data_IF_333548306059
#
_entry.id   IF_333548306059
#
_cell.length_a   1.000
_cell.length_b   1.000
_cell.length_c   1.000
_cell.angle_alpha   90.00
_cell.angle_beta   90.00
_cell.angle_gamma   90.00
#
_symmetry.space_group_name_H-M   'P 1'
#
loop_
_entity.id
_entity.type
_entity.pdbx_description
1 polymer ?
#
# COMPACT_ATOMS: atom_id res chain seq x y z
N UNK A 1 -2.73 17.41 0.13
CA UNK A 1 -4.00 17.46 -0.94
C UNK A 1 -4.61 18.50 -0.43
N UNK A 2 -5.25 19.32 -0.55
CA UNK A 2 -6.67 20.33 -0.61
C UNK A 2 -8.26 19.58 -1.19
N UNK A 3 -8.77 19.56 -0.70
CA UNK A 3 -10.44 19.39 -0.97
C UNK A 3 -10.95 20.43 -1.19
N UNK A 4 -11.69 20.40 -2.66
CA UNK A 4 -12.83 21.88 -2.80
C UNK A 4 -13.77 21.34 -3.33
N UNK A 5 -15.33 21.95 -2.65
CA UNK A 5 -16.50 20.55 -3.76
C UNK A 5 -15.99 21.61 -4.86
N UNK A 6 -16.46 20.21 -5.90
CA UNK A 6 -16.06 20.41 -7.52
C UNK A 6 -16.93 19.78 -8.22
N UNK A 7 -17.40 19.81 -9.51
CA UNK A 7 -17.99 18.66 -10.35
C UNK A 7 -16.88 17.53 -10.69
N UNK A 8 -16.71 16.82 -9.41
CA UNK A 8 -16.31 14.85 -9.67
C UNK A 8 -15.66 14.94 -10.35
N UNK A 9 -14.70 16.05 -10.07
CA UNK A 9 -12.44 15.84 -10.98
C UNK A 9 -11.94 15.75 -9.62
N UNK A 10 -10.66 14.82 -10.15
CA UNK A 10 -9.76 14.46 -9.03
C UNK A 10 -8.30 15.00 -10.02
N UNK A 11 -7.36 15.50 -9.01
CA UNK A 11 -6.43 15.75 -9.59
C UNK A 11 -4.91 15.55 -8.64
N UNK A 12 -4.09 14.82 -8.94
CA UNK A 12 -2.71 14.28 -8.44
C UNK A 12 -1.66 15.62 -9.00
N UNK A 13 -1.37 15.96 -8.29
CA UNK A 13 0.40 17.18 -8.52
C UNK A 13 -0.56 18.08 -9.77
N UNK A 14 -1.57 18.31 -10.01
CA UNK A 14 -2.10 19.24 -10.95
C UNK A 14 -2.17 18.24 -12.32
N UNK A 15 -2.24 17.12 -12.17
CA UNK A 15 -2.39 15.97 -13.58
C UNK A 15 -3.92 15.64 -13.18
N UNK A 16 -4.60 15.94 -14.08
CA UNK A 16 -6.23 15.03 -14.03
C UNK A 16 -6.46 13.54 -13.97
N UNK A 17 -6.87 12.84 -13.21
CA UNK A 17 -6.70 11.61 -13.18
C UNK A 17 -7.17 10.94 -14.14
N UNK A 18 -8.13 11.55 -15.33
CA UNK A 18 -8.70 10.64 -16.32
C UNK A 18 -7.78 10.90 -17.15
N UNK A 19 -7.09 11.75 -17.34
CA UNK A 19 -5.87 11.77 -18.00
C UNK A 19 -4.47 10.97 -17.65
N UNK A 20 -4.34 11.14 -16.76
CA UNK A 20 -3.54 9.52 -16.41
C UNK A 20 -3.98 8.38 -16.58
N UNK A 21 -4.76 8.08 -16.33
CA UNK A 21 -5.37 6.78 -16.82
C UNK A 21 -5.45 6.39 -17.80
N UNK A 22 -6.26 7.84 -19.18
CA UNK A 22 -5.85 7.32 -20.66
C UNK A 22 -4.97 7.38 -20.96
N UNK A 23 -3.76 8.12 -20.66
CA UNK A 23 -2.20 7.83 -20.86
C UNK A 23 -1.31 6.34 -20.28
N UNK A 24 -2.18 5.89 -19.81
CA UNK A 24 -1.49 4.14 -19.24
C UNK A 24 -2.02 3.60 -19.98
N UNK A 25 -3.54 3.48 -20.53
CA UNK A 25 -4.29 3.09 -21.02
C UNK A 25 -3.56 2.88 -22.78
N UNK A 26 -2.82 4.27 -23.04
CA UNK A 26 -2.70 4.33 -24.47
C UNK A 26 -0.97 3.43 -24.36
N UNK A 27 -0.65 3.10 -23.21
CA UNK A 27 1.00 2.89 -23.15
C UNK A 27 1.09 1.49 -22.97
N UNK A 28 0.21 0.91 -22.91
CA UNK A 28 -0.25 -0.63 -21.97
C UNK A 28 0.94 -0.90 -21.06
N UNK A 29 0.56 -0.46 -20.22
CA UNK A 29 1.35 -0.44 -18.80
C UNK A 29 0.70 -0.66 -17.26
N UNK A 30 1.13 -0.82 -16.39
CA UNK A 30 0.62 -0.59 -14.89
C UNK A 30 0.85 0.73 -14.17
N UNK A 31 -0.04 1.53 -13.41
CA UNK A 31 -0.12 2.93 -13.49
C UNK A 31 0.16 3.16 -12.16
N UNK A 32 -0.19 2.19 -10.88
CA UNK A 32 -0.25 2.53 -9.56
C UNK A 32 1.13 3.03 -9.43
N UNK A 33 2.45 2.52 -9.86
CA UNK A 33 3.57 2.69 -9.08
C UNK A 33 4.09 4.11 -10.24
N UNK A 34 3.51 4.31 -11.36
CA UNK A 34 3.63 6.06 -11.79
C UNK A 34 3.04 6.87 -11.28
N UNK A 35 1.58 6.45 -11.10
CA UNK A 35 1.22 7.35 -9.22
C UNK A 35 1.50 7.84 -8.45
N UNK A 36 2.21 6.32 -7.97
CA UNK A 36 3.07 6.36 -6.55
C UNK A 36 4.03 7.65 -6.59
N UNK A 37 4.85 7.50 -7.97
CA UNK A 37 6.14 8.28 -8.05
C UNK A 37 5.42 9.66 -7.91
N UNK A 38 4.58 9.96 -8.58
CA UNK A 38 4.01 11.34 -9.14
C UNK A 38 4.04 12.06 -7.87
N UNK A 39 3.28 11.02 -6.99
CA UNK A 39 2.73 11.58 -5.74
C UNK A 39 3.39 11.74 -4.82
N UNK A 40 4.56 10.82 -4.54
CA UNK A 40 5.94 11.47 -3.65
C UNK A 40 6.98 12.41 -4.04
N UNK A 41 6.85 12.56 -5.68
CA UNK A 41 7.80 13.00 -5.73
C UNK A 41 7.47 14.74 -6.69
N UNK A 42 6.36 14.65 -7.26
CA UNK A 42 6.16 16.32 -7.86
C UNK A 42 5.84 15.75 -9.44
N UNK A 43 6.12 14.66 -10.21
CA UNK A 43 6.39 14.75 -11.30
C UNK A 43 6.05 13.89 -12.03
N UNK A 44 5.89 13.45 -12.97
CA UNK A 44 5.81 12.16 -14.01
C UNK A 44 7.03 11.59 -14.13
N UNK A 45 7.64 10.19 -13.85
CA UNK A 45 8.50 10.01 -14.60
C UNK A 45 9.41 9.64 -15.89
N UNK A 46 10.27 9.80 -15.74
CA UNK A 46 10.90 9.21 -17.08
C UNK A 46 10.91 7.59 -17.07
N UNK A 47 11.07 7.09 -18.54
CA UNK A 47 11.09 5.66 -18.55
C UNK A 47 11.91 4.94 -17.78
N UNK A 48 13.31 5.67 -17.67
CA UNK A 48 14.09 5.06 -16.93
C UNK A 48 14.04 4.97 -15.03
N UNK A 49 13.41 6.06 -14.69
CA UNK A 49 13.21 6.98 -13.79
C UNK A 49 12.14 5.53 -12.80
N UNK A 50 11.01 5.60 -13.79
CA UNK A 50 9.70 4.37 -13.45
C UNK A 50 10.58 3.22 -13.46
N UNK A 51 11.49 2.38 -13.64
CA UNK A 51 12.24 1.20 -14.14
C UNK A 51 12.90 1.25 -12.95
N UNK A 52 13.67 2.17 -12.77
CA UNK A 52 14.11 2.09 -10.90
C UNK A 52 13.46 1.62 -10.48
N UNK A 53 12.72 3.05 -10.13
CA UNK A 53 11.35 2.78 -8.73
C UNK A 53 10.49 1.34 -9.11
N UNK A 54 10.03 1.05 -9.74
CA UNK A 54 9.25 -0.38 -9.85
C UNK A 54 10.50 -1.22 -9.44
N UNK A 55 11.87 -1.73 -9.64
CA UNK A 55 12.70 -2.38 -9.61
C UNK A 55 13.14 -2.00 -7.39
N UNK A 56 12.69 -0.70 -7.25
CA UNK A 56 13.31 -0.76 -5.99
C UNK A 56 11.81 -1.07 -5.10
N UNK A 57 10.52 -0.64 -5.69
CA UNK A 57 9.84 -1.49 -4.66
C UNK A 57 9.61 -2.42 -4.90
N UNK A 58 9.88 -3.41 -5.68
CA UNK A 58 9.87 -5.39 -6.00
C UNK A 58 10.77 -5.46 -4.73
N UNK A 59 12.07 -4.94 -4.94
CA UNK A 59 13.11 -5.66 -3.46
C UNK A 59 12.30 -5.44 -2.42
N UNK A 60 11.78 -4.34 -2.10
CA UNK A 60 10.75 -4.03 -0.59
C UNK A 60 10.15 -5.27 -0.46
N UNK A 61 9.17 -5.88 -1.59
CA UNK A 61 8.17 -7.10 -1.18
C UNK A 61 8.62 -7.74 -0.44
N UNK A 62 9.31 -7.55 0.42
CA UNK A 62 10.11 -8.93 1.24
C UNK A 62 9.56 -8.88 3.21
N UNK A 63 8.87 -9.48 3.81
CA UNK A 63 8.59 -9.35 4.67
C UNK A 63 9.89 -10.19 5.71
N UNK A 64 10.19 -9.64 6.59
CA UNK A 64 11.29 -10.40 7.97
C UNK A 64 11.27 -12.04 7.62
N UNK A 65 12.27 -12.68 7.96
CA UNK A 65 11.67 -14.06 8.25
C UNK A 65 10.64 -14.69 9.34
N UNK A 66 9.73 -15.57 9.14
CA UNK A 66 8.66 -15.83 9.79
C UNK A 66 7.51 -15.01 10.18
N UNK A 67 7.77 -13.74 9.62
CA UNK A 67 6.49 -12.60 10.06
C UNK A 67 5.34 -13.24 9.99
N UNK A 68 4.93 -13.89 8.91
CA UNK A 68 3.65 -14.16 8.40
C UNK A 68 2.91 -15.13 9.85
N UNK A 69 4.33 -16.25 10.29
CA UNK A 69 3.89 -17.27 10.84
C UNK A 69 3.80 -16.46 12.13
N UNK A 70 4.73 -15.59 12.50
CA UNK A 70 4.75 -15.65 13.89
C UNK A 70 4.21 -14.19 14.39
N UNK A 71 3.30 -13.54 13.67
CA UNK A 71 2.73 -12.31 13.59
C UNK A 71 1.60 -12.28 13.23
N UNK A 72 1.59 -12.46 12.01
CA UNK A 72 0.08 -12.95 11.28
C UNK A 72 -0.99 -13.94 11.69
N UNK A 73 -0.27 -15.10 11.58
CA UNK A 73 -0.80 -16.23 11.97
C UNK A 73 -1.15 -16.74 13.09
N UNK A 74 -0.35 -15.97 13.84
CA UNK A 74 -0.15 -16.93 15.32
C UNK A 74 -1.64 -16.14 16.22
N UNK A 75 -2.01 -14.99 15.97
CA UNK A 75 -3.04 -14.09 16.96
C UNK A 75 -4.29 -13.65 15.31
N UNK A 76 -4.72 -14.41 14.90
CA UNK A 76 -5.99 -13.87 14.04
C UNK A 76 -6.97 -12.99 14.12
N UNK A 77 -7.13 -12.01 14.12
CA UNK A 77 -7.99 -11.10 14.12
C UNK A 77 -9.03 -10.99 13.27
N UNK A 78 -10.76 -11.12 13.92
CA UNK A 78 -11.78 -11.46 13.03
C UNK A 78 -11.75 -9.35 12.52
N UNK A 79 -11.04 -8.63 12.57
CA UNK A 79 -10.82 -7.22 12.10
C UNK A 79 -9.75 -7.14 11.17
N UNK A 80 -9.50 -7.13 9.91
CA UNK A 80 -8.46 -6.77 9.12
C UNK A 80 -7.79 -5.77 9.16
N UNK A 81 -8.32 -4.74 9.43
CA UNK A 81 -7.21 -3.20 9.92
C UNK A 81 -6.78 -3.39 11.09
N UNK A 82 -7.58 -3.52 12.19
CA UNK A 82 -6.66 -4.35 13.68
C UNK A 82 -5.06 -5.10 13.05
N UNK A 83 -5.47 -6.63 12.37
CA UNK A 83 -4.30 -6.84 11.72
C UNK A 83 -3.40 -5.79 11.07
N UNK A 84 -3.46 -5.50 10.18
CA UNK A 84 -2.95 -4.59 9.54
C UNK A 84 -2.19 -3.41 10.54
N UNK A 85 -2.72 -2.78 10.99
CA UNK A 85 -2.34 -1.94 11.91
C UNK A 85 -1.06 -1.96 13.18
N UNK A 86 -1.61 -3.30 13.74
CA UNK A 86 -0.51 -4.57 14.29
C UNK A 86 0.69 -4.80 13.68
N UNK A 87 0.38 -5.50 12.49
CA UNK A 87 1.54 -5.87 11.24
C UNK A 87 2.17 -4.50 10.98
N UNK A 88 1.98 -3.36 10.68
CA UNK A 88 2.57 -2.39 10.35
C UNK A 88 3.79 -1.85 11.70
N UNK A 89 2.96 -1.96 12.69
CA UNK A 89 3.39 -1.16 14.47
C UNK A 89 4.62 -2.28 14.23
N UNK A 90 4.33 -3.34 14.64
CA UNK A 90 5.65 -4.76 14.45
C UNK A 90 6.39 -4.51 13.60
N UNK A 91 6.38 -4.40 12.70
CA UNK A 91 7.74 -3.84 11.63
C UNK A 91 8.80 -2.83 12.45
N UNK A 92 8.30 -1.79 12.70
CA UNK A 92 9.51 -1.15 13.91
C UNK A 92 10.41 -1.97 14.58
N UNK A 93 9.87 -3.22 15.14
CA UNK A 93 11.07 -4.10 15.46
C UNK A 93 12.12 -4.77 14.99
N UNK A 94 11.92 -4.86 13.47
CA UNK A 94 12.59 -5.14 12.65
C UNK A 94 13.63 -4.53 11.78
N UNK A 95 13.47 -2.95 12.10
CA UNK A 95 14.06 -1.70 11.11
C UNK A 95 15.30 -0.97 12.11
N UNK A 96 16.42 -1.29 12.05
CA UNK A 96 17.38 -0.62 13.17
C UNK A 96 17.59 0.96 13.26
N UNK A 97 16.73 1.13 12.01
CA UNK A 97 16.72 2.79 12.01
C UNK A 97 15.07 3.56 12.45
N UNK A 98 14.52 2.58 12.67
CA UNK A 98 13.26 2.98 13.29
C UNK A 98 12.80 4.44 13.68
N UNK A 99 13.63 4.78 14.56
CA UNK A 99 13.52 6.38 15.07
C UNK A 99 14.22 7.34 14.16
N UNK A 100 15.16 7.10 12.98
CA UNK A 100 15.42 7.94 12.58
C UNK A 100 14.33 8.81 11.30
N UNK A 101 14.30 9.97 12.04
CA UNK A 101 12.87 10.71 11.54
C UNK A 101 13.58 11.92 9.88
N UNK A 102 15.03 11.35 9.99
CA UNK A 102 15.55 12.43 8.82
C UNK A 102 14.95 11.78 7.11
N UNK A 103 14.43 12.68 6.34
CA UNK A 103 14.04 12.76 5.27
C UNK A 103 14.15 11.51 4.76
N UNK A 104 15.25 11.29 4.51
CA UNK A 104 15.73 9.90 3.65
C UNK A 104 15.06 8.72 4.34
N UNK A 105 15.07 8.74 5.36
CA UNK A 105 15.04 7.60 5.89
C UNK A 105 13.41 7.32 6.01
N UNK A 106 12.82 8.43 6.54
CA UNK A 106 11.21 8.34 6.17
C UNK A 106 10.95 7.96 5.15
N UNK A 107 11.40 8.63 4.20
CA UNK A 107 11.23 8.21 2.39
C UNK A 107 11.25 6.73 2.54
N UNK A 108 12.86 5.88 2.79
CA UNK A 108 12.77 4.63 2.49
C UNK A 108 11.85 4.12 3.27
N UNK A 109 11.28 4.59 4.61
CA UNK A 109 10.29 3.75 5.16
C UNK A 109 9.28 3.75 4.82
N UNK A 110 8.57 4.68 4.33
CA UNK A 110 7.05 4.94 3.47
C UNK A 110 6.97 3.81 2.35
N UNK A 111 8.36 3.89 1.42
CA UNK A 111 8.26 3.21 0.01
C UNK A 111 8.46 1.40 0.71
N UNK A 112 8.95 1.08 1.90
CA UNK A 112 9.01 -0.26 2.25
C UNK A 112 7.73 -0.56 2.33
N UNK A 113 6.65 0.43 3.48
CA UNK A 113 5.17 0.02 3.24
C UNK A 113 4.64 -0.24 2.41
N UNK A 114 4.73 1.00 1.21
CA UNK A 114 4.00 0.84 0.50
C UNK A 114 4.12 -0.35 -0.69
N UNK A 115 5.15 -1.02 -0.57
CA UNK A 115 5.92 -2.50 -0.96
C UNK A 115 5.21 -3.65 -0.24
N UNK A 116 4.67 -3.27 0.54
CA UNK A 116 4.70 -4.67 1.61
C UNK A 116 3.02 -4.57 2.25
N UNK A 117 2.31 -3.30 2.00
CA UNK A 117 1.06 -3.36 2.77
C UNK A 117 0.46 -4.46 1.72
N UNK A 118 0.18 -5.02 0.65
CA UNK A 118 -0.68 -5.45 -0.26
C UNK A 118 -0.17 -7.28 0.63
N UNK A 119 1.04 -7.35 0.84
CA UNK A 119 1.18 -8.99 1.58
C UNK A 119 0.70 -8.34 2.74
N UNK A 120 0.85 -7.89 3.15
CA UNK A 120 0.41 -7.68 4.83
C UNK A 120 -1.66 -7.67 4.99
N UNK A 121 -1.91 -7.20 3.92
CA UNK A 121 -3.43 -6.99 3.77
C UNK A 121 -3.81 -8.62 2.89
N UNK A 122 -3.12 -9.12 2.28
CA UNK A 122 -3.88 -10.36 1.65
C UNK A 122 -3.07 -11.33 2.28
N UNK A 123 -2.14 -11.89 3.48
CA UNK A 123 -1.89 -12.86 4.10
C UNK A 123 -2.49 -12.83 5.56
N UNK A 124 -2.94 -11.26 5.91
CA UNK A 124 -4.18 -10.82 6.76
C UNK A 124 -5.26 -11.75 6.96
N UNK A 125 -5.55 -11.54 5.50
CA UNK A 125 -7.00 -12.00 4.72
C UNK A 125 -6.87 -13.67 4.70
N UNK A 126 -5.73 -13.82 4.49
CA UNK A 126 -5.47 -15.63 4.19
C UNK A 126 -5.94 -16.14 5.92
N UNK A 127 -5.26 -15.61 6.47
CA UNK A 127 -4.81 -16.03 8.21
C UNK A 127 -6.57 -16.26 8.48
N UNK A 128 -7.52 -14.60 8.58
CA UNK A 128 -8.77 -14.52 8.19
C UNK A 128 -9.96 -15.86 8.01
N UNK A 129 -9.48 -15.95 7.03
CA UNK A 129 -9.90 -17.01 5.99
C UNK A 129 -10.43 -18.65 6.46
N UNK A 130 -8.66 -18.61 7.07
CA UNK A 130 -8.52 -20.16 7.65
C UNK A 130 -9.44 -20.22 8.98
N UNK A 131 -8.74 -19.23 9.77
CA UNK A 131 -9.35 -19.15 11.13
C UNK A 131 -10.92 -19.05 11.82
N UNK A 132 -11.34 -18.21 10.62
CA UNK A 132 -12.72 -17.97 11.42
C UNK A 132 -13.60 -18.61 9.81
N UNK A 133 -13.70 -18.96 8.88
CA UNK A 133 -14.47 -19.12 7.75
C UNK A 133 -14.10 -20.98 7.59
N UNK A 134 -12.98 -21.67 8.02
CA UNK A 134 -12.40 -22.82 8.43
C UNK A 134 -11.79 -23.21 6.57
N UNK A 135 -11.24 -22.16 6.01
CA UNK A 135 -10.93 -21.98 4.61
C UNK A 135 -9.29 -22.86 4.51
N UNK A 136 -8.87 -23.54 3.40
CA UNK A 136 -7.42 -24.12 3.00
C UNK A 136 -6.56 -22.80 3.15
N UNK A 137 -5.33 -23.25 4.17
CA UNK A 137 -4.71 -22.16 3.78
C UNK A 137 -3.56 -22.02 2.67
N UNK A 138 -3.25 -20.85 2.35
CA UNK A 138 -2.59 -20.61 1.32
C UNK A 138 -1.62 -19.40 1.46
N UNK A 139 -0.35 -19.35 0.91
CA UNK A 139 0.80 -18.28 1.11
C UNK A 139 1.53 -18.33 -0.26
N UNK A 140 1.21 -17.62 -1.12
CA UNK A 140 1.76 -17.56 -2.31
C UNK A 140 3.02 -16.48 -2.40
N UNK A 141 4.02 -16.49 -2.68
CA UNK A 141 4.97 -15.52 -2.17
C UNK A 141 4.85 -14.37 -3.36
N UNK A 142 5.16 -12.86 -3.63
CA UNK A 142 5.14 -12.18 -4.74
C UNK A 142 6.14 -12.64 -5.64
N UNK A 143 6.27 -12.16 -7.14
CA UNK A 143 6.97 -11.83 -7.97
C UNK A 143 7.40 -10.94 -8.26
N UNK A 144 8.78 -10.57 -8.55
CA UNK A 144 9.35 -9.51 -8.72
C UNK A 144 9.21 -8.92 -10.21
N UNK A 145 8.53 -9.72 -11.19
CA UNK A 145 8.28 -8.72 -12.45
C UNK A 145 7.03 -8.46 -12.51
N UNK A 146 6.18 -8.68 -11.14
CA UNK A 146 4.49 -8.32 -11.57
C UNK A 146 4.61 -6.83 -10.95
N UNK A 147 3.81 -5.90 -11.50
CA UNK A 147 3.22 -4.71 -10.35
C UNK A 147 2.46 -5.29 -9.34
N UNK A 148 2.60 -4.58 -8.31
CA UNK A 148 1.44 -4.51 -7.50
C UNK A 148 0.36 -5.01 -7.58
N UNK A 149 -0.63 -4.73 -8.72
CA UNK A 149 -2.10 -5.35 -8.73
C UNK A 149 -1.59 -6.33 -9.55
N UNK A 150 -0.91 -6.96 -10.01
CA UNK A 150 -0.99 -8.62 -10.50
C UNK A 150 -0.21 -9.33 -9.40
N UNK A 151 1.00 -8.76 -8.56
CA UNK A 151 1.04 -9.36 -7.21
C UNK A 151 -0.01 -9.66 -6.29
N UNK A 152 -1.34 -8.92 -6.02
CA UNK A 152 -2.61 -8.80 -4.90
C UNK A 152 -3.40 -10.00 -5.51
N UNK A 153 -3.89 -9.93 -6.79
CA UNK A 153 -4.14 -11.04 -7.49
C UNK A 153 -3.31 -12.41 -7.45
N UNK A 154 -2.24 -12.40 -7.75
CA UNK A 154 -1.49 -13.78 -7.43
C UNK A 154 -1.51 -14.17 -6.26
N UNK A 155 -1.34 -13.79 -5.03
CA UNK A 155 -1.08 -13.64 -3.73
C UNK A 155 -2.30 -14.42 -3.07
N UNK A 156 -3.40 -13.54 -3.39
CA UNK A 156 -5.03 -13.78 -3.36
C UNK A 156 -5.63 -14.79 -3.96
N UNK A 157 -4.82 -15.14 -4.69
CA UNK A 157 -5.48 -16.39 -5.60
C UNK A 157 -5.23 -17.86 -5.21
N UNK A 158 -6.12 -18.86 -4.60
CA UNK A 158 -5.24 -20.38 -4.38
C UNK A 158 -4.74 -20.47 -5.53
N UNK A 159 -4.89 -20.44 -6.94
CA UNK A 159 -4.10 -21.33 -7.87
C UNK A 159 -3.70 -20.04 -8.93
N UNK A 160 -3.22 -18.92 -8.14
CA UNK A 160 -2.73 -17.84 -8.39
C UNK A 160 -2.87 -17.03 -9.73
N UNK A 161 -3.93 -17.22 -10.34
CA UNK A 161 -4.10 -17.27 -11.47
C UNK A 161 -4.95 -15.90 -11.73
N UNK A 162 -5.07 -14.70 -12.45
CA UNK A 162 -5.77 -13.60 -13.19
C UNK A 162 -5.52 -13.47 -15.05
N UNK A 163 -6.74 -12.70 -15.04
CA UNK A 163 -6.35 -12.18 -16.54
C UNK A 163 -5.89 -11.28 -16.51
N UNK A 164 -5.46 -10.26 -17.72
CA UNK A 164 -4.99 -9.01 -18.03
C UNK A 164 -5.72 -8.22 -17.79
N UNK A 165 -6.96 -8.45 -17.94
CA UNK A 165 -8.28 -7.50 -17.79
C UNK A 165 -8.21 -7.51 -15.81
N UNK A 166 -8.07 -8.61 -15.30
CA UNK A 166 -8.86 -8.35 -13.72
C UNK A 166 -7.43 -7.28 -13.28
N UNK A 167 -6.15 -7.69 -13.75
CA UNK A 167 -4.92 -6.41 -13.35
C UNK A 167 -4.94 -5.65 -13.82
N UNK A 168 -5.33 -4.96 -14.95
CA UNK A 168 -5.94 -3.79 -15.27
C UNK A 168 -7.23 -2.79 -14.50
N UNK A 169 -7.92 -3.51 -14.25
CA UNK A 169 -8.80 -2.89 -13.31
C UNK A 169 -9.06 -2.91 -11.98
N UNK A 170 -7.81 -3.87 -11.42
CA UNK A 170 -7.51 -3.71 -9.97
C UNK A 170 -6.21 -2.36 -10.34
N UNK A 171 -5.37 -2.85 -11.11
CA UNK A 171 -4.67 -1.36 -10.73
C UNK A 171 -5.32 0.13 -11.08
N UNK A 172 -6.33 0.27 -11.79
CA UNK A 172 -7.20 1.63 -11.84
C UNK A 172 -7.84 1.85 -10.91
N UNK A 173 -8.53 0.88 -10.42
CA UNK A 173 -8.91 1.02 -8.63
C UNK A 173 -7.96 1.83 -7.35
N UNK A 174 -6.96 0.75 -7.91
CA UNK A 174 -5.94 1.61 -6.83
C UNK A 174 -5.59 2.61 -7.43
N UNK A 175 -5.20 3.07 -8.44
CA UNK A 175 -5.39 5.12 -9.13
C UNK A 175 -6.48 5.44 -8.23
N UNK A 176 -7.06 5.46 -8.61
CA UNK A 176 -8.40 6.35 -7.88
C UNK A 176 -8.53 6.56 -6.68
N UNK A 177 -8.02 5.13 -5.92
CA UNK A 177 -7.72 5.46 -4.64
C UNK A 177 -6.89 5.74 -3.84
N UNK A 178 -5.93 6.14 -4.02
CA UNK A 178 -4.35 6.88 -3.68
C UNK A 178 -4.87 8.30 -3.33
N UNK A 179 -5.46 9.08 -3.58
CA UNK A 179 -5.21 10.19 -2.98
C UNK A 179 -6.74 10.81 -3.41
N UNK A 180 -7.62 11.66 -2.29
CA UNK A 180 -8.68 12.32 -2.59
C UNK A 180 -8.41 13.69 -1.19
N UNK A 181 -7.95 14.51 -1.21
CA UNK A 181 -7.65 15.72 -0.46
C UNK A 181 -6.90 15.01 0.90
N UNK A 182 -6.64 16.28 1.86
CA UNK A 182 -6.42 16.37 3.20
C UNK A 182 -7.15 16.05 4.09
N UNK A 183 -8.46 15.86 3.65
CA UNK A 183 -9.75 16.14 4.56
C UNK A 183 -10.18 15.24 5.02
N UNK A 184 -9.83 13.92 5.04
CA UNK A 184 -10.12 12.66 5.74
C UNK A 184 -9.08 12.43 7.19
N UNK A 185 -9.71 11.31 8.29
CA UNK A 185 -9.31 10.99 9.51
C UNK A 185 -7.89 10.69 9.52
N UNK A 186 -7.37 9.58 8.06
CA UNK A 186 -6.20 9.24 8.18
C UNK A 186 -4.79 10.52 8.11
N UNK A 187 -5.41 11.09 7.26
CA UNK A 187 -4.60 12.10 6.64
C UNK A 187 -4.23 13.00 7.88
N UNK A 188 -5.23 13.29 8.84
CA UNK A 188 -5.20 14.30 9.84
C UNK A 188 -4.27 13.92 11.11
N UNK A 189 -4.56 12.03 11.25
CA UNK A 189 -3.88 12.05 12.36
C UNK A 189 -2.50 11.06 11.87
N UNK A 190 -2.14 10.89 10.61
CA UNK A 190 -0.58 11.28 10.29
C UNK A 190 0.20 12.61 10.65
N UNK A 191 -0.42 13.74 10.41
CA UNK A 191 -0.07 14.58 10.69
C UNK A 191 -0.28 15.33 12.05
N UNK A 192 -0.96 15.06 12.63
CA UNK A 192 -0.69 15.18 14.26
C UNK A 192 0.03 14.08 14.87
N UNK A 193 -0.16 13.06 14.63
CA UNK A 193 0.87 11.77 15.36
C UNK A 193 2.18 11.80 14.97
N UNK A 194 2.68 12.66 13.50
CA UNK A 194 4.16 12.65 13.09
C UNK A 194 4.21 13.87 13.48
N UNK A 195 3.74 14.99 13.71
CA UNK A 195 4.09 16.14 14.50
C UNK A 195 4.68 16.04 16.10
N UNK A 196 4.91 15.38 16.66
CA UNK A 196 5.34 14.88 17.94
C UNK A 196 7.03 14.71 17.85
N UNK A 197 6.91 13.92 16.62
CA UNK A 197 8.59 13.71 16.35
C UNK A 197 8.73 12.29 16.22
N UNK A 198 7.99 11.32 16.37
CA UNK A 198 7.10 10.00 16.36
C UNK A 198 7.85 9.12 15.28
N UNK A 199 7.99 8.01 15.29
CA UNK A 199 8.74 6.98 14.04
C UNK A 199 7.38 6.96 13.04
N UNK A 200 8.07 6.53 11.93
CA UNK A 200 6.70 6.18 10.39
C UNK A 200 5.45 5.13 11.02
N UNK A 201 6.35 4.02 11.53
CA UNK A 201 5.44 3.46 11.99
C UNK A 201 4.71 3.15 13.16
N UNK A 202 4.76 4.06 13.61
CA UNK A 202 3.59 4.73 15.04
C UNK A 202 2.63 5.38 14.28
N UNK A 203 2.90 6.60 13.33
CA UNK A 203 2.15 7.27 12.53
C UNK A 203 1.59 6.38 11.91
N UNK A 204 1.72 5.34 10.88
CA UNK A 204 0.83 4.94 10.05
C UNK A 204 -0.10 3.70 10.96
N UNK A 205 0.56 3.03 12.17
CA UNK A 205 -0.43 2.45 12.85
C UNK A 205 -1.86 3.37 12.82
N UNK A 206 -1.11 4.30 13.70
CA UNK A 206 -2.54 5.27 14.40
C UNK A 206 -3.73 5.84 13.33
N UNK A 207 -2.79 5.97 12.01
CA UNK A 207 -3.61 6.24 10.76
C UNK A 207 -4.63 5.23 10.38
N UNK A 208 -4.11 3.93 10.41
CA UNK A 208 -4.79 2.95 10.29
C UNK A 208 -6.02 2.38 11.34
N UNK A 209 -5.89 2.88 12.15
CA UNK A 209 -7.22 2.77 13.57
C UNK A 209 -7.87 3.94 13.28
N UNK A 210 -7.22 5.06 12.91
CA UNK A 210 -8.91 6.17 12.58
C UNK A 210 -9.14 5.82 11.48
N UNK A 211 -9.12 4.98 10.35
CA UNK A 211 -9.60 4.27 9.29
C UNK A 211 -10.63 3.69 9.71
N UNK A 212 -10.90 2.88 10.99
CA UNK A 212 -11.14 2.06 11.35
C UNK A 212 -12.83 2.07 11.57
N UNK A 213 -13.24 3.03 12.04
CA UNK A 213 -14.49 3.32 12.81
C UNK A 213 -15.93 3.81 11.66
N UNK A 214 -17.17 3.05 12.13
CA UNK A 214 -18.20 3.36 11.37
C UNK A 214 -18.48 4.60 10.70
N UNK A 215 -18.03 5.57 11.64
CA UNK A 215 -18.39 7.02 10.78
C UNK A 215 -17.05 7.39 9.95
N UNK A 216 -16.19 6.55 9.52
CA UNK A 216 -15.51 7.33 8.72
C UNK A 216 -15.73 7.17 7.38
#
# INVERSE_FOLDING_TARGET
GVSQPADGELYYRGYNVKDIIAGIDEKSHFGFEECTYLLLFGSLPTKDELKEFTSMLSKYRTLPTSFVRDIIMKAPSRDMMNTLARSVLTLYSYDDRADDISLPNVLRQCLQLISLFPLLSVYGYQAYKHYHDGASLFIHPPKEEYSTAENILHILRADSKFTPLEAKLLDTALILHMEHGGGNNSTFTTHLVSSSGTDTYSAIAASLGSLKGPKH
#
